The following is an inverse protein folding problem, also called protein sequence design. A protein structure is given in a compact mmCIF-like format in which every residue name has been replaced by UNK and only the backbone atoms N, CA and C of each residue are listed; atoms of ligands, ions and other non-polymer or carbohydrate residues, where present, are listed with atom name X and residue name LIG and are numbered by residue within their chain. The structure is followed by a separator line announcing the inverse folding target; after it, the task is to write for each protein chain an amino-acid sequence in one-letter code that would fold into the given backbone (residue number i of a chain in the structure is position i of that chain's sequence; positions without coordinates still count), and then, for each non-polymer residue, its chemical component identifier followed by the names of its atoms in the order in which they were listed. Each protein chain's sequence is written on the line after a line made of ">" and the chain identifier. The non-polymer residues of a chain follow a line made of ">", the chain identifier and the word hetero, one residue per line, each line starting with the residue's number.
data_IF_278935774816
#
_entry.id   IF_278935774816
#
_cell.length_a   1.000
_cell.length_b   1.000
_cell.length_c   1.000
_cell.angle_alpha   90.00
_cell.angle_beta   90.00
_cell.angle_gamma   90.00
#
_symmetry.space_group_name_H-M   'P 1'
#
loop_
_entity.id
_entity.type
_entity.pdbx_description
1 polymer ?
#
# COMPACT_ATOMS: atom_id res chain seq x y z
N UNK A 1 -9.95 6.70 -13.50
CA UNK A 1 -9.00 5.54 -13.85
C UNK A 1 -9.99 4.93 -15.28
N UNK A 2 -9.58 4.58 -16.24
CA UNK A 2 -9.38 4.21 -17.54
C UNK A 2 -9.79 2.55 -17.23
N UNK A 3 -10.56 2.20 -17.40
CA UNK A 3 -10.80 0.48 -17.17
C UNK A 3 -10.25 -0.07 -18.35
N UNK A 4 -8.91 -1.00 -18.42
CA UNK A 4 -8.81 -2.02 -19.65
C UNK A 4 -9.52 -2.40 -20.86
N UNK A 5 -10.00 -2.21 -21.25
CA UNK A 5 -10.89 -3.33 -22.43
C UNK A 5 -10.31 -5.04 -22.63
N UNK A 6 -11.20 -5.19 -23.17
CA UNK A 6 -10.47 -6.63 -23.38
C UNK A 6 -9.40 -6.95 -24.10
N UNK A 7 -9.46 -6.33 -25.24
CA UNK A 7 -7.94 -6.49 -25.81
C UNK A 7 -6.53 -6.07 -25.05
N UNK A 8 -6.76 -4.99 -24.21
CA UNK A 8 -5.35 -4.52 -23.80
C UNK A 8 -5.12 -5.60 -22.59
N UNK A 9 -6.58 -6.57 -21.87
CA UNK A 9 -6.03 -7.30 -20.82
C UNK A 9 -5.59 -8.25 -21.54
N UNK A 10 -5.98 -9.08 -22.65
CA UNK A 10 -5.65 -10.11 -23.49
C UNK A 10 -4.04 -9.97 -24.07
N UNK A 11 -3.73 -8.88 -24.43
CA UNK A 11 -2.05 -8.23 -24.33
C UNK A 11 -1.60 -8.30 -23.02
N UNK A 12 -2.09 -8.19 -22.05
CA UNK A 12 -1.08 -8.06 -21.01
C UNK A 12 -1.03 -9.04 -20.76
N UNK A 13 -2.22 -10.37 -20.61
CA UNK A 13 -2.21 -11.59 -20.23
C UNK A 13 -1.09 -12.23 -21.22
N UNK A 14 -1.24 -12.41 -22.18
CA UNK A 14 -0.18 -13.05 -23.40
C UNK A 14 0.79 -12.57 -23.16
N UNK A 15 1.89 -11.58 -23.03
CA UNK A 15 3.18 -10.72 -21.91
C UNK A 15 3.44 -11.06 -20.76
N UNK A 16 2.26 -11.39 -19.97
CA UNK A 16 2.85 -12.09 -18.58
C UNK A 16 2.73 -13.98 -18.81
N UNK A 17 1.78 -14.56 -19.60
CA UNK A 17 2.48 -15.40 -20.20
C UNK A 17 3.63 -16.30 -20.81
N UNK A 18 4.17 -15.24 -21.63
CA UNK A 18 5.08 -15.43 -22.36
C UNK A 18 6.41 -15.04 -21.71
N UNK A 19 6.08 -14.44 -20.11
CA UNK A 19 7.13 -13.94 -19.78
C UNK A 19 8.06 -14.74 -19.38
N UNK A 20 9.40 -14.47 -19.58
CA UNK A 20 10.52 -15.84 -18.88
C UNK A 20 10.04 -16.75 -17.62
N UNK A 21 10.18 -15.36 -16.30
CA UNK A 21 9.92 -15.92 -15.36
C UNK A 21 8.76 -16.49 -14.52
N UNK A 22 7.21 -16.90 -15.38
CA UNK A 22 6.12 -17.08 -15.39
C UNK A 22 5.74 -17.85 -14.29
N UNK A 23 7.09 -19.07 -14.32
CA UNK A 23 6.58 -20.19 -12.98
C UNK A 23 7.27 -19.45 -12.14
N UNK A 24 8.12 -18.44 -11.62
CA UNK A 24 9.07 -17.97 -10.39
C UNK A 24 7.86 -16.75 -9.92
N UNK A 25 7.35 -16.18 -10.63
CA UNK A 25 6.10 -15.01 -10.43
C UNK A 25 5.41 -16.04 -9.63
N UNK A 26 4.80 -17.34 -10.58
CA UNK A 26 3.39 -17.88 -9.96
C UNK A 26 3.79 -18.67 -8.46
N UNK A 27 5.51 -19.09 -8.48
CA UNK A 27 5.43 -19.79 -7.05
C UNK A 27 5.87 -17.89 -6.16
N UNK A 28 6.32 -17.21 -6.41
CA UNK A 28 6.67 -15.99 -5.55
C UNK A 28 5.95 -15.12 -5.23
N UNK A 29 4.94 -14.83 -5.72
CA UNK A 29 3.77 -13.52 -6.11
C UNK A 29 2.31 -14.71 -5.54
N UNK A 30 1.91 -13.82 -4.40
CA UNK A 30 0.09 -13.88 -4.18
C UNK A 30 -0.21 -12.78 -3.89
N UNK A 31 -1.37 -12.56 -5.08
CA UNK A 31 -2.47 -11.53 -5.30
C UNK A 31 -3.39 -11.90 -4.56
N UNK A 32 -4.04 -10.81 -3.53
CA UNK A 32 -5.54 -10.98 -3.11
C UNK A 32 -5.99 -9.59 -2.95
N UNK A 33 -7.36 -9.68 -3.41
CA UNK A 33 -8.30 -8.50 -3.36
C UNK A 33 -9.38 -9.20 -2.30
N UNK A 34 -9.25 -7.93 -1.22
CA UNK A 34 -10.32 -7.52 -0.67
C UNK A 34 -11.10 -6.50 -0.71
N UNK A 35 -12.45 -6.56 -0.22
CA UNK A 35 -13.24 -5.71 -0.35
C UNK A 35 -12.77 -4.52 0.75
N UNK A 36 -12.85 -3.30 -0.21
CA UNK A 36 -12.64 -1.55 0.89
C UNK A 36 -13.42 -1.69 1.74
N UNK A 37 -12.73 -1.43 2.88
CA UNK A 37 -13.27 -0.96 3.99
C UNK A 37 -13.48 -2.53 5.41
N UNK A 38 -13.29 -3.84 4.57
CA UNK A 38 -13.79 -5.22 5.06
C UNK A 38 -13.09 -5.50 6.09
N UNK A 39 -11.29 -5.19 5.69
CA UNK A 39 -10.27 -5.71 6.42
C UNK A 39 -9.68 -5.03 7.18
N UNK A 40 -9.21 -5.21 8.82
CA UNK A 40 -8.45 -4.47 9.26
C UNK A 40 -7.41 -5.27 9.36
N UNK A 41 -5.89 -4.59 9.78
CA UNK A 41 -4.41 -5.07 9.85
C UNK A 41 -4.57 -6.25 10.27
N UNK A 42 -5.44 -6.22 11.28
CA UNK A 42 -5.09 -7.72 12.55
C UNK A 42 -5.52 -8.89 11.52
N UNK A 43 -6.81 -8.55 10.22
CA UNK A 43 -7.25 -9.38 9.43
C UNK A 43 -6.55 -9.99 8.44
N UNK A 44 -5.20 -8.81 8.21
CA UNK A 44 -4.60 -9.14 7.03
C UNK A 44 -3.46 -9.75 7.83
N UNK A 45 -3.10 -9.84 9.14
CA UNK A 45 -2.06 -10.62 9.91
C UNK A 45 -2.29 -12.10 10.06
N UNK A 46 -3.86 -12.24 9.99
CA UNK A 46 -4.46 -13.58 10.29
C UNK A 46 -4.18 -13.85 9.03
N UNK A 47 -4.43 -13.72 7.60
CA UNK A 47 -4.36 -13.78 6.32
C UNK A 47 -2.74 -14.22 5.82
N UNK A 48 -1.92 -13.58 6.28
CA UNK A 48 -0.11 -14.16 5.89
C UNK A 48 -0.02 -14.89 6.62
N UNK A 49 0.16 -14.90 8.60
CA UNK A 49 -0.16 -16.18 9.13
C UNK A 49 -0.41 -17.69 8.26
N UNK A 50 -1.13 -17.70 8.03
CA UNK A 50 -2.48 -18.84 7.23
C UNK A 50 -1.65 -19.18 5.60
N UNK A 51 -1.00 -18.14 4.75
CA UNK A 51 0.08 -18.09 4.05
C UNK A 51 1.44 -18.74 4.21
N UNK A 52 2.12 -18.20 5.57
CA UNK A 52 3.05 -18.92 6.21
C UNK A 52 2.83 -20.32 6.38
N UNK A 53 1.75 -20.61 7.06
CA UNK A 53 1.38 -22.01 7.78
C UNK A 53 1.33 -23.05 6.05
N UNK A 54 1.04 -22.29 5.14
CA UNK A 54 1.00 -23.14 3.96
C UNK A 54 1.94 -23.39 3.12
N UNK A 55 3.55 -22.45 3.49
CA UNK A 55 4.69 -22.94 2.86
C UNK A 55 4.94 -21.77 1.95
N UNK A 56 4.14 -20.56 2.21
CA UNK A 56 4.94 -19.44 1.65
C UNK A 56 4.92 -18.10 2.58
N UNK A 57 6.28 -17.57 2.83
CA UNK A 57 6.67 -17.08 3.58
C UNK A 57 6.83 -15.69 3.05
N UNK A 58 6.56 -14.54 2.72
CA UNK A 58 6.51 -13.35 2.11
C UNK A 58 7.46 -12.46 2.66
N UNK A 59 8.94 -11.90 1.88
CA UNK A 59 9.44 -11.26 1.72
C UNK A 59 9.24 -9.72 2.05
N UNK A 60 8.25 -9.53 1.29
CA UNK A 60 7.80 -8.26 1.11
C UNK A 60 6.44 -8.45 1.14
N UNK A 61 5.19 -7.34 1.68
CA UNK A 61 3.98 -7.61 1.65
C UNK A 61 3.77 -6.26 0.75
N UNK A 62 3.00 -5.93 -0.25
CA UNK A 62 2.54 -4.36 -0.87
C UNK A 62 0.77 -4.50 -0.54
N UNK A 63 0.26 -3.76 0.18
CA UNK A 63 -0.85 -3.01 0.42
C UNK A 63 -1.24 -1.71 0.00
N UNK A 64 -2.73 -2.04 -1.53
CA UNK A 64 -3.11 -0.96 -2.22
C UNK A 64 -4.25 -0.81 -1.85
N UNK A 65 -4.80 0.70 -0.90
CA UNK A 65 -3.61 1.25 -0.03
C UNK A 65 -3.96 1.90 0.98
N UNK A 66 -3.70 2.53 1.95
CA UNK A 66 -4.28 2.68 3.61
C UNK A 66 -5.24 2.88 4.04
N UNK A 67 -6.06 3.53 2.95
CA UNK A 67 -7.41 4.18 3.24
C UNK A 67 -8.48 3.21 3.37
N UNK A 68 -7.96 2.09 2.48
CA UNK A 68 -8.92 0.97 2.56
C UNK A 68 -9.50 -0.32 3.77
N UNK A 69 -8.35 0.03 4.70
CA UNK A 69 -8.50 -0.58 6.21
C UNK A 69 -9.71 -0.66 6.67
N UNK A 70 -10.39 -1.58 7.50
CA UNK A 70 -11.50 -1.81 8.20
C UNK A 70 -10.68 -1.23 9.64
N UNK A 71 -11.55 -0.12 10.39
CA UNK A 71 -10.96 -0.20 11.76
C UNK A 71 -10.77 -1.32 12.41
N UNK A 72 -9.57 -1.45 13.49
CA UNK A 72 -9.58 -2.70 14.37
C UNK A 72 -10.51 -3.10 15.18
N UNK A 73 -11.14 -4.05 15.25
CA UNK A 73 -12.23 -4.49 16.53
C UNK A 73 -11.46 -4.87 17.76
N UNK A 74 -12.50 -4.13 19.16
CA UNK A 74 -12.34 -4.25 20.58
C UNK A 74 -10.82 -3.45 20.87
N UNK A 75 -10.45 -2.58 20.07
CA UNK A 75 -9.67 -1.37 20.71
C UNK A 75 -10.49 -0.12 21.42
N UNK A 76 -10.04 0.40 22.26
CA UNK A 76 -9.86 1.46 22.62
C UNK A 76 -10.95 2.23 21.95
N UNK A 77 -11.67 3.25 22.76
CA UNK A 77 -12.58 4.38 22.41
C UNK A 77 -11.73 5.46 21.39
N UNK A 78 -11.74 5.14 20.38
CA UNK A 78 -11.04 5.60 19.42
C UNK A 78 -11.94 6.37 18.71
N UNK A 79 -12.59 7.34 18.89
CA UNK A 79 -13.73 8.42 18.81
C UNK A 79 -13.21 9.08 17.65
N UNK A 80 -11.81 9.42 17.03
CA UNK A 80 -11.03 10.11 15.85
C UNK A 80 -10.64 8.92 14.76
N UNK A 81 -10.77 9.48 13.78
CA UNK A 81 -10.30 8.48 12.54
C UNK A 81 -8.46 8.79 12.75
N UNK A 82 -8.32 9.80 13.20
CA UNK A 82 -6.89 10.56 13.34
C UNK A 82 -6.05 9.27 14.63
N UNK A 83 -6.44 8.70 15.37
CA UNK A 83 -6.62 8.25 16.47
C UNK A 83 -6.65 5.81 15.58
N UNK A 84 -7.54 5.94 15.09
CA UNK A 84 -7.43 4.95 14.42
C UNK A 84 -6.42 4.70 13.36
N UNK A 85 -5.84 5.51 12.71
CA UNK A 85 -4.86 5.51 11.85
C UNK A 85 -3.50 4.96 12.08
N UNK A 86 -3.37 5.57 13.61
CA UNK A 86 -2.08 6.09 14.17
C UNK A 86 -1.77 4.27 15.02
N UNK A 87 -3.48 3.91 15.35
CA UNK A 87 -3.45 2.10 15.68
C UNK A 87 -2.99 1.19 14.31
N UNK A 88 -3.73 1.50 13.55
CA UNK A 88 -3.58 0.61 12.35
C UNK A 88 -1.98 0.50 11.38
N UNK A 89 -1.10 1.66 11.83
CA UNK A 89 -0.10 2.11 11.60
C UNK A 89 1.14 0.93 12.91
N UNK A 90 0.60 1.26 13.85
CA UNK A 90 1.64 0.35 15.13
C UNK A 90 1.57 -1.11 14.68
N UNK A 91 0.10 -1.93 14.12
CA UNK A 91 -0.21 -2.93 13.95
C UNK A 91 0.70 -3.31 12.82
N UNK A 92 0.89 -2.60 11.73
CA UNK A 92 1.54 -3.05 10.49
C UNK A 92 2.68 -3.23 10.82
N UNK A 93 3.41 -1.77 12.02
CA UNK A 93 4.94 -1.96 12.36
C UNK A 93 4.72 -2.91 13.07
N UNK A 94 4.52 -3.84 13.90
CA UNK A 94 4.80 -4.86 14.96
C UNK A 94 4.34 -5.81 13.63
N UNK A 95 3.42 -6.24 12.82
CA UNK A 95 2.74 -7.45 11.94
C UNK A 95 4.89 -7.54 11.21
N UNK A 96 5.00 -6.35 10.67
CA UNK A 96 6.36 -6.56 9.91
C UNK A 96 7.53 -7.15 10.79
N UNK A 97 7.78 -6.20 12.00
CA UNK A 97 8.48 -6.95 13.40
C UNK A 97 8.27 -8.36 12.96
N UNK A 98 7.36 -9.04 13.77
CA UNK A 98 6.66 -10.17 13.92
C UNK A 98 6.89 -11.30 12.79
N UNK A 99 6.61 -10.83 11.70
CA UNK A 99 6.72 -11.85 10.63
C UNK A 99 8.50 -11.89 9.72
N UNK A 100 8.73 -11.32 10.09
CA UNK A 100 10.33 -10.37 9.99
C UNK A 100 10.37 -10.09 8.45
N UNK A 101 9.42 -9.35 7.63
CA UNK A 101 9.21 -9.06 6.32
C UNK A 101 9.00 -7.37 6.25
N UNK A 102 9.11 -7.10 4.92
CA UNK A 102 8.89 -5.42 5.00
C UNK A 102 7.72 -5.49 4.20
N UNK A 103 6.88 -3.97 4.71
CA UNK A 103 5.66 -3.80 4.21
C UNK A 103 5.61 -2.47 3.60
N UNK A 104 4.99 -2.16 1.99
CA UNK A 104 4.92 -1.05 1.63
C UNK A 104 3.29 -0.99 1.54
N UNK A 105 3.14 0.41 1.80
CA UNK A 105 2.00 0.66 1.70
C UNK A 105 1.74 2.13 1.26
N UNK A 106 1.36 2.86 -0.11
CA UNK A 106 0.78 3.71 -0.31
C UNK A 106 -0.28 4.45 0.20
N UNK A 107 -0.14 5.90 0.68
CA UNK A 107 -1.14 6.74 1.51
C UNK A 107 -1.51 7.89 0.33
N UNK A 108 -2.71 8.64 0.45
CA UNK A 108 -2.30 9.40 -0.46
C UNK A 108 -2.55 11.06 0.32
N UNK A 109 -2.08 11.94 -0.52
CA UNK A 109 -1.43 13.46 0.03
C UNK A 109 -2.78 13.94 0.25
N UNK A 110 -2.38 14.81 1.05
CA UNK A 110 -3.51 16.32 1.30
C UNK A 110 -3.82 17.00 0.05
N UNK A 111 -4.83 17.53 -0.10
CA UNK A 111 -5.36 18.65 -1.00
C UNK A 111 -4.57 19.59 -1.46
N UNK A 112 -3.65 20.24 -0.33
CA UNK A 112 -2.71 20.88 -0.52
C UNK A 112 -1.06 20.21 -1.53
N UNK A 113 -1.20 18.89 -1.07
CA UNK A 113 0.17 18.35 -1.67
C UNK A 113 -0.58 17.96 -3.05
N UNK A 114 -1.64 18.28 -3.64
CA UNK A 114 -2.21 17.56 -5.37
C UNK A 114 -1.80 19.38 -6.22
N UNK A 115 -1.34 20.26 -5.51
CA UNK A 115 -0.92 21.40 -5.94
C UNK A 115 0.06 21.89 -6.13
N UNK A 116 1.08 21.33 -5.33
CA UNK A 116 2.78 21.65 -5.41
C UNK A 116 3.03 20.44 -6.32
N UNK A 117 4.17 21.67 -7.08
CA UNK A 117 4.75 20.70 -8.60
C UNK A 117 6.26 20.03 -8.04
N UNK A 118 6.46 20.57 -6.46
CA UNK A 118 7.86 20.16 -5.96
C UNK A 118 7.11 18.52 -5.05
N UNK A 119 8.27 18.13 -4.41
CA UNK A 119 8.24 16.87 -3.26
C UNK A 119 7.02 16.88 -2.36
N UNK A 120 6.67 15.84 -2.53
CA UNK A 120 5.24 16.54 -1.59
C UNK A 120 6.11 16.04 0.65
N UNK A 121 6.33 16.81 0.92
CA UNK A 121 6.55 17.22 2.25
C UNK A 121 5.92 16.36 3.31
N UNK A 122 6.41 15.77 4.39
CA UNK A 122 6.21 15.32 5.72
C UNK A 122 4.88 15.82 5.82
N UNK A 123 4.40 16.94 6.26
CA UNK A 123 3.53 18.04 6.33
C UNK A 123 1.90 18.23 5.47
N UNK A 124 2.67 17.63 4.53
CA UNK A 124 1.40 17.88 3.37
C UNK A 124 1.08 16.24 3.05
N UNK A 125 1.13 15.34 3.86
CA UNK A 125 1.05 13.56 3.91
C UNK A 125 -0.29 13.71 4.01
N UNK A 126 -1.32 12.93 3.82
CA UNK A 126 -2.75 12.89 4.08
C UNK A 126 -3.05 11.89 5.48
N UNK A 127 -3.78 12.58 6.54
CA UNK A 127 -3.96 11.96 7.56
C UNK A 127 -2.85 12.26 8.90
N UNK A 128 -2.95 11.54 9.56
CA UNK A 128 -2.09 11.77 10.97
C UNK A 128 -0.65 11.78 10.88
N UNK A 129 0.08 12.81 11.55
CA UNK A 129 1.55 12.71 11.45
C UNK A 129 1.91 11.35 12.21
N UNK A 130 0.94 10.95 13.11
CA UNK A 130 1.18 8.95 13.42
C UNK A 130 1.54 8.89 12.27
N UNK A 131 1.08 8.38 11.43
CA UNK A 131 1.76 7.63 10.04
C UNK A 131 3.05 7.79 9.88
N UNK A 132 3.54 9.33 9.23
CA UNK A 132 5.06 9.35 9.28
C UNK A 132 6.10 9.17 10.88
N UNK A 133 5.54 9.20 11.81
CA UNK A 133 6.43 8.77 13.14
C UNK A 133 6.78 7.17 12.49
N UNK A 134 5.59 6.39 12.56
CA UNK A 134 6.13 4.72 12.54
C UNK A 134 6.58 4.19 10.98
N UNK A 135 6.92 4.56 9.99
CA UNK A 135 7.30 4.70 9.16
C UNK A 135 9.01 4.52 9.22
N UNK A 136 9.69 3.71 8.64
CA UNK A 136 11.13 3.68 8.83
C UNK A 136 11.37 4.65 7.31
N UNK A 137 11.19 4.25 6.08
CA UNK A 137 11.44 4.89 5.18
C UNK A 137 9.73 6.05 4.52
N UNK A 138 10.06 6.94 3.99
CA UNK A 138 8.95 7.29 3.35
C UNK A 138 9.06 8.22 2.50
N UNK A 139 8.51 7.42 1.33
CA UNK A 139 9.10 7.85 -0.70
C UNK A 139 7.44 8.90 -0.87
N UNK A 140 7.99 9.71 -1.29
CA UNK A 140 6.82 10.92 -1.76
C UNK A 140 6.95 11.02 -3.43
N UNK A 141 5.73 10.32 -4.11
CA UNK A 141 5.86 10.96 -5.39
C UNK A 141 4.60 11.69 -6.04
N UNK A 142 5.60 12.45 -6.56
CA UNK A 142 4.25 14.33 -7.35
C UNK A 142 4.65 13.88 -8.71
N UNK A 143 3.58 14.45 -9.30
CA UNK A 143 3.56 14.92 -10.30
C UNK A 143 3.38 16.10 -10.88
N UNK A 144 3.86 17.06 -11.45
CA UNK A 144 2.65 18.54 -11.96
C UNK A 144 2.02 18.32 -12.64
N UNK A 145 1.08 19.16 -12.92
CA UNK A 145 -0.08 19.05 -13.91
C UNK A 145 0.55 18.99 -15.52
N UNK A 146 1.59 20.34 -15.68
CA UNK A 146 2.12 20.39 -16.74
C UNK A 146 3.36 19.33 -17.61
N UNK A 147 3.23 17.88 -16.30
CA UNK A 147 4.03 16.84 -16.32
C UNK A 147 3.50 15.85 -17.02
N UNK A 148 2.20 16.17 -16.68
CA UNK A 148 1.50 15.08 -16.85
C UNK A 148 1.59 14.60 -18.69
N UNK A 149 1.74 15.29 -19.89
CA UNK A 149 2.04 15.00 -20.95
C UNK A 149 3.27 14.21 -21.40
N UNK A 150 3.94 14.24 -20.24
CA UNK A 150 5.53 14.18 -20.33
C UNK A 150 6.14 12.63 -19.79
N UNK A 151 5.25 11.88 -19.17
CA UNK A 151 5.12 10.81 -18.28
C UNK A 151 6.27 11.16 -17.62
N UNK A 152 6.56 12.33 -16.77
CA UNK A 152 7.59 12.32 -15.69
C UNK A 152 6.91 12.91 -14.66
N UNK A 153 7.59 12.38 -13.09
CA UNK A 153 7.20 12.49 -11.62
C UNK A 153 8.55 12.59 -10.54
N UNK A 154 8.09 13.43 -9.91
CA UNK A 154 9.29 13.64 -8.59
C UNK A 154 9.29 12.72 -7.89
N UNK A 155 10.22 11.93 -7.71
CA UNK A 155 10.42 11.15 -6.31
C UNK A 155 11.27 11.54 -5.26
N UNK A 156 10.72 12.36 -3.76
CA UNK A 156 11.55 12.01 -2.86
C UNK A 156 11.75 11.08 -2.11
N UNK A 157 12.51 11.82 -1.42
CA UNK A 157 12.75 10.14 0.40
C UNK A 157 13.01 11.49 1.24
N UNK A 158 11.87 10.99 2.28
CA UNK A 158 11.85 11.99 3.03
C UNK A 158 12.37 11.17 4.40
#
# INVERSE_FOLDING_TARGET
>A
MKRLDKAERDEIAELLNNHRDKELLAKNLKLKHFKTGTKSASDIEIYVKRLINSGFKPDLISIDYFECFAPEKGGYNTDTEWTREGVTMRKLENMAKDLDCAIWIPTQGTKDSMNSPEVVRMDQASGSAKKIHVAQLIISIARAINDIDKSRAVIGIL
#
